data_IF_195113663826
#
_entry.id   IF_195113663826
#
_cell.length_a   1.000
_cell.length_b   1.000
_cell.length_c   1.000
_cell.angle_alpha   90.00
_cell.angle_beta   90.00
_cell.angle_gamma   90.00
#
_symmetry.space_group_name_H-M   'P 1'
#
loop_
_entity.id
_entity.type
_entity.pdbx_description
1 polymer ?
#
# COMPACT_ATOMS: atom_id res chain seq x y z
N UNK A 1 32.88 24.53 -62.39
CA UNK A 1 33.16 23.66 -61.25
C UNK A 1 32.08 23.27 -60.55
N UNK A 2 30.53 23.14 -61.57
CA UNK A 2 29.15 22.95 -60.90
C UNK A 2 28.35 21.45 -61.40
N UNK A 3 29.16 21.06 -62.90
CA UNK A 3 28.69 19.73 -63.50
C UNK A 3 29.21 18.76 -62.55
N UNK A 4 30.28 18.79 -62.06
CA UNK A 4 30.95 17.08 -61.44
C UNK A 4 30.00 17.18 -60.03
N UNK A 5 30.25 18.13 -59.17
CA UNK A 5 29.57 17.39 -58.18
C UNK A 5 27.84 17.50 -57.92
N UNK A 6 27.06 17.74 -59.49
CA UNK A 6 25.78 17.42 -59.05
C UNK A 6 25.84 15.70 -59.92
N UNK A 7 26.39 15.17 -60.88
CA UNK A 7 26.68 14.05 -61.09
C UNK A 7 27.38 12.37 -59.86
N UNK A 8 28.01 13.44 -59.28
CA UNK A 8 28.54 12.92 -57.71
C UNK A 8 27.17 12.38 -56.64
N UNK A 9 26.75 13.24 -56.71
CA UNK A 9 25.07 12.90 -55.73
C UNK A 9 24.10 12.46 -56.41
N UNK A 10 24.25 12.08 -57.13
CA UNK A 10 22.95 11.45 -58.36
C UNK A 10 23.76 10.10 -58.31
N UNK A 11 24.87 9.62 -58.10
CA UNK A 11 25.85 8.45 -58.74
C UNK A 11 26.03 7.78 -56.67
N UNK A 12 25.90 8.28 -55.78
CA UNK A 12 26.52 8.04 -54.41
C UNK A 12 25.08 8.28 -53.28
N UNK A 13 24.17 8.24 -54.19
CA UNK A 13 22.78 8.48 -53.29
C UNK A 13 22.58 9.09 -51.96
N UNK A 14 23.59 10.25 -51.73
CA UNK A 14 23.50 11.02 -50.65
C UNK A 14 22.11 12.38 -50.69
N UNK A 15 20.79 11.07 -50.21
CA UNK A 15 19.84 12.18 -49.85
C UNK A 15 18.20 11.21 -49.80
N UNK A 16 18.95 9.99 -49.29
CA UNK A 16 17.75 9.58 -49.17
C UNK A 16 17.88 8.85 -47.51
N UNK A 17 17.08 9.82 -46.43
CA UNK A 17 16.56 9.45 -45.20
C UNK A 17 16.82 8.61 -44.60
N UNK A 18 17.61 8.13 -43.61
CA UNK A 18 17.16 6.64 -43.01
C UNK A 18 15.40 6.11 -43.16
N UNK A 19 15.28 4.89 -43.86
CA UNK A 19 13.75 4.84 -43.00
C UNK A 19 13.51 5.07 -41.77
N UNK A 20 12.37 5.19 -40.81
CA UNK A 20 12.05 6.17 -39.77
C UNK A 20 11.91 4.92 -39.54
N UNK A 21 12.66 4.06 -37.96
CA UNK A 21 12.89 2.88 -37.28
C UNK A 21 11.58 2.76 -36.87
N UNK A 22 11.16 1.08 -37.54
CA UNK A 22 9.96 0.48 -37.92
C UNK A 22 9.63 1.19 -36.17
N UNK A 23 8.60 1.09 -35.61
CA UNK A 23 7.76 0.70 -34.30
C UNK A 23 7.81 -0.30 -33.77
N UNK A 24 8.92 -0.42 -32.36
CA UNK A 24 8.47 -1.69 -32.38
C UNK A 24 6.85 -2.24 -32.18
N UNK A 25 7.10 -3.48 -32.23
CA UNK A 25 5.99 -4.63 -32.50
C UNK A 25 5.32 -3.86 -31.15
N UNK A 26 4.49 -3.50 -31.16
CA UNK A 26 3.44 -3.28 -29.14
C UNK A 26 3.42 -5.02 -29.03
N UNK A 27 3.91 -4.97 -27.55
CA UNK A 27 3.52 -6.56 -27.05
C UNK A 27 2.15 -6.51 -27.34
N UNK A 28 2.36 -8.12 -27.52
CA UNK A 28 1.16 -8.67 -27.56
C UNK A 28 -0.20 -8.51 -26.19
N UNK A 29 -1.51 -8.29 -26.04
CA UNK A 29 -2.09 -7.94 -24.83
C UNK A 29 -2.20 -9.26 -24.22
N UNK A 30 -1.92 -9.35 -22.71
CA UNK A 30 -1.66 -10.83 -22.14
C UNK A 30 -2.36 -11.51 -22.33
N UNK A 31 -2.25 -13.07 -22.76
CA UNK A 31 -4.01 -13.23 -23.36
C UNK A 31 -4.31 -14.63 -22.32
N UNK A 32 -5.47 -14.41 -21.93
CA UNK A 32 -5.93 -15.30 -20.45
C UNK A 32 -5.52 -16.52 -20.22
N UNK A 33 -5.06 -17.18 -19.43
CA UNK A 33 -4.46 -18.15 -19.05
C UNK A 33 -5.04 -18.88 -17.33
N UNK A 34 -5.63 -19.62 -17.19
CA UNK A 34 -6.52 -20.28 -16.45
C UNK A 34 -5.31 -21.24 -15.47
N UNK A 35 -4.16 -21.29 -15.97
CA UNK A 35 -3.67 -22.13 -15.05
C UNK A 35 -2.08 -22.00 -14.84
N UNK A 36 -1.82 -20.25 -14.84
CA UNK A 36 -1.22 -19.75 -14.33
C UNK A 36 -0.72 -20.06 -13.10
N UNK A 37 0.43 -19.88 -12.32
CA UNK A 37 0.60 -20.11 -10.54
C UNK A 37 -0.04 -19.00 -10.00
N UNK A 38 -0.40 -19.22 -8.72
CA UNK A 38 -0.73 -18.38 -7.70
C UNK A 38 1.02 -18.30 -7.11
N UNK A 39 1.56 -17.31 -7.18
CA UNK A 39 2.84 -17.16 -6.97
C UNK A 39 2.54 -16.50 -4.95
N UNK A 40 3.49 -16.92 -4.28
CA UNK A 40 3.45 -16.54 -2.79
C UNK A 40 4.69 -15.58 -2.72
N UNK A 41 3.94 -13.96 -2.20
CA UNK A 41 4.91 -13.04 -2.11
C UNK A 41 5.77 -13.08 -0.78
N UNK A 42 6.79 -13.37 -0.96
CA UNK A 42 7.41 -12.58 0.32
C UNK A 42 8.00 -11.39 0.44
N UNK A 43 7.70 -10.83 1.53
CA UNK A 43 8.07 -9.24 1.83
C UNK A 43 9.12 -8.85 2.74
N UNK A 44 10.63 -8.10 2.32
CA UNK A 44 11.49 -8.32 3.52
C UNK A 44 11.21 -6.76 3.64
N UNK A 45 11.05 -6.57 5.37
CA UNK A 45 11.05 -5.17 6.34
C UNK A 45 11.66 -4.87 7.06
N UNK A 46 12.06 -3.61 6.58
CA UNK A 46 13.05 -3.30 7.48
C UNK A 46 12.54 -2.33 8.41
N UNK A 47 11.90 -2.63 9.79
CA UNK A 47 11.15 -2.20 11.21
C UNK A 47 12.08 -0.75 11.48
N UNK A 48 11.33 0.51 11.66
CA UNK A 48 11.97 1.27 12.39
C UNK A 48 11.12 1.98 13.49
N UNK A 49 12.01 1.98 14.54
CA UNK A 49 10.60 2.38 15.78
C UNK A 49 11.24 3.59 16.37
N UNK A 50 11.00 4.97 16.40
CA UNK A 50 11.13 6.10 16.89
C UNK A 50 10.82 6.06 18.19
N UNK A 51 11.33 5.66 19.21
CA UNK A 51 10.77 5.76 20.45
C UNK A 51 11.80 6.64 21.24
N UNK A 52 11.87 7.66 21.54
CA UNK A 52 12.60 8.29 22.53
C UNK A 52 12.51 8.39 23.63
N UNK A 53 13.81 8.39 24.37
CA UNK A 53 13.54 8.68 25.83
C UNK A 53 13.37 10.14 26.61
N UNK A 54 12.35 9.72 27.34
CA UNK A 54 11.17 10.90 27.52
C UNK A 54 11.96 11.00 29.18
N UNK A 55 12.89 10.51 30.01
CA UNK A 55 13.35 11.05 31.02
C UNK A 55 14.82 10.08 31.08
N UNK A 56 15.75 11.20 31.00
CA UNK A 56 17.54 10.75 31.02
C UNK A 56 18.03 9.85 32.37
N UNK A 57 17.02 10.32 33.18
CA UNK A 57 17.61 9.61 34.68
C UNK A 57 16.94 8.46 34.69
N UNK A 58 15.93 7.97 34.90
CA UNK A 58 15.23 6.39 34.13
C UNK A 58 15.50 5.59 33.26
N UNK A 59 15.80 6.30 32.54
CA UNK A 59 15.50 5.84 30.79
C UNK A 59 14.30 5.60 30.34
N UNK A 60 13.30 5.74 30.99
CA UNK A 60 11.82 5.63 30.39
C UNK A 60 11.53 5.86 29.18
N UNK A 61 10.94 5.44 28.09
CA UNK A 61 10.24 5.43 26.78
C UNK A 61 9.44 5.71 26.59
N UNK A 62 9.05 6.67 25.58
CA UNK A 62 7.76 7.53 25.13
C UNK A 62 6.76 6.43 25.18
N UNK A 63 6.79 5.15 24.58
CA UNK A 63 5.96 4.09 24.76
C UNK A 63 5.72 3.58 26.03
N UNK A 64 6.73 3.46 26.72
CA UNK A 64 6.24 2.63 28.62
C UNK A 64 5.64 3.97 29.10
N UNK A 65 6.17 4.92 29.36
CA UNK A 65 5.33 6.05 29.85
C UNK A 65 3.95 6.57 29.54
N UNK A 66 3.91 6.42 28.28
CA UNK A 66 2.20 6.78 28.22
C UNK A 66 1.28 5.25 28.11
N UNK A 67 1.86 4.18 28.66
CA UNK A 67 0.88 2.93 28.50
C UNK A 67 0.90 2.53 27.20
N UNK A 68 1.48 2.74 26.16
CA UNK A 68 1.09 2.56 24.53
C UNK A 68 1.60 1.21 23.97
N UNK A 69 1.25 0.66 23.22
CA UNK A 69 1.48 -0.87 22.30
C UNK A 69 2.93 -0.78 22.15
N UNK A 70 3.42 -2.18 22.64
CA UNK A 70 4.62 -2.38 21.80
C UNK A 70 4.91 -2.74 20.84
N UNK A 71 5.58 -2.09 19.77
CA UNK A 71 5.99 -2.27 18.18
C UNK A 71 5.92 -3.77 17.90
N UNK A 72 6.19 -4.39 18.83
CA UNK A 72 7.18 -5.99 18.47
C UNK A 72 5.76 -6.79 18.50
N UNK A 73 4.51 -6.38 19.19
CA UNK A 73 3.65 -7.15 19.18
C UNK A 73 2.56 -6.64 18.53
N UNK A 74 2.43 -5.39 17.99
CA UNK A 74 1.99 -4.81 16.71
C UNK A 74 2.42 -5.26 15.67
N UNK A 75 3.74 -5.75 15.18
CA UNK A 75 4.43 -5.98 13.87
C UNK A 75 3.79 -7.93 13.58
N UNK A 76 3.96 -8.41 14.96
CA UNK A 76 3.36 -9.76 15.31
C UNK A 76 2.16 -10.07 14.41
N UNK A 77 0.76 -9.08 15.03
CA UNK A 77 -0.47 -9.54 15.06
C UNK A 77 -0.75 -9.33 13.62
N UNK A 78 -0.05 -7.60 12.81
CA UNK A 78 -0.15 -7.80 11.96
C UNK A 78 0.28 -8.68 10.62
N UNK A 79 1.37 -9.09 10.91
CA UNK A 79 2.03 -10.13 10.03
C UNK A 79 1.04 -11.44 10.28
N UNK A 80 0.23 -11.99 11.04
CA UNK A 80 -0.06 -12.76 11.30
C UNK A 80 -1.55 -12.81 10.71
N UNK A 81 -1.94 -11.65 10.96
CA UNK A 81 -3.34 -11.44 9.94
C UNK A 81 -3.55 -11.11 8.58
N UNK A 82 -2.35 -10.31 8.13
CA UNK A 82 -1.96 -10.78 6.24
C UNK A 82 -1.87 -12.24 6.35
N UNK A 83 -0.75 -12.99 6.72
CA UNK A 83 -0.71 -14.64 6.45
C UNK A 83 -2.34 -15.24 6.51
N UNK A 84 -3.03 -14.87 7.40
CA UNK A 84 -4.15 -15.34 7.59
C UNK A 84 -4.93 -15.15 6.81
N UNK A 85 -5.43 -14.19 6.55
CA UNK A 85 -6.31 -13.27 5.56
C UNK A 85 -5.82 -13.39 3.82
N UNK A 86 -4.59 -13.58 3.45
CA UNK A 86 -4.20 -13.76 2.40
C UNK A 86 -3.77 -16.23 2.07
N UNK A 87 -4.48 -16.27 3.26
CA UNK A 87 -4.64 -17.65 2.62
C UNK A 87 -2.69 -18.18 2.53
N UNK A 88 -2.13 -17.50 3.02
CA UNK A 88 -0.84 -17.89 2.68
C UNK A 88 -0.26 -17.68 1.89
N UNK A 89 -0.39 -16.38 1.03
CA UNK A 89 0.15 -16.03 0.02
C UNK A 89 0.74 -14.59 -0.04
N UNK A 90 0.77 -13.95 1.43
CA UNK A 90 2.07 -13.34 1.75
C UNK A 90 2.69 -13.94 2.95
N UNK A 91 3.99 -13.77 3.23
CA UNK A 91 4.64 -13.65 4.26
C UNK A 91 5.68 -12.23 4.17
N UNK A 92 5.42 -11.38 5.36
CA UNK A 92 6.10 -10.46 6.27
C UNK A 92 7.75 -11.21 6.50
N UNK A 93 8.52 -10.91 6.64
CA UNK A 93 9.94 -10.92 7.07
C UNK A 93 10.27 -10.29 7.57
N UNK A 94 10.50 -9.42 8.99
CA UNK A 94 11.11 -8.50 9.25
C UNK A 94 12.79 -9.11 9.65
N UNK A 95 13.31 -8.71 8.56
CA UNK A 95 15.31 -8.37 8.38
C UNK A 95 16.04 -7.90 9.18
N UNK A 96 15.38 -6.58 9.76
CA UNK A 96 16.06 -6.01 10.81
C UNK A 96 14.85 -5.26 11.19
N UNK A 97 15.17 -5.03 12.95
CA UNK A 97 14.53 -4.01 13.48
C UNK A 97 14.86 -2.69 14.21
N UNK A 98 15.15 -1.61 14.25
CA UNK A 98 16.02 -0.60 14.60
C UNK A 98 15.19 0.46 15.65
N UNK A 99 15.57 0.39 17.02
CA UNK A 99 15.04 0.86 17.83
C UNK A 99 16.08 2.32 17.93
N UNK A 100 15.26 3.52 17.39
CA UNK A 100 15.71 5.06 17.36
C UNK A 100 15.08 5.52 18.56
N UNK A 101 16.05 6.29 19.48
CA UNK A 101 16.23 7.18 21.17
C UNK A 101 15.99 8.09 20.40
N UNK A 102 15.18 8.83 19.41
CA UNK A 102 15.26 10.01 19.04
C UNK A 102 13.76 10.43 18.10
N UNK A 103 13.24 11.40 18.47
CA UNK A 103 11.81 11.98 17.96
C UNK A 103 12.66 12.77 15.81
N UNK A 104 11.62 11.82 15.54
CA UNK A 104 12.05 11.93 13.71
C UNK A 104 12.30 13.43 13.89
N UNK A 105 13.09 14.13 12.73
CA UNK A 105 12.72 15.13 12.05
C UNK A 105 11.78 15.62 10.89
N UNK A 106 11.34 16.64 11.28
CA UNK A 106 10.24 17.22 10.20
C UNK A 106 11.01 17.71 8.87
N UNK A 107 9.80 18.01 8.36
CA UNK A 107 10.63 18.48 7.13
C UNK A 107 10.96 19.71 6.81
N UNK A 108 10.80 20.80 8.02
CA UNK A 108 12.03 21.91 8.24
C UNK A 108 12.74 21.76 9.03
N UNK A 109 13.03 20.89 9.47
CA UNK A 109 14.71 20.45 10.31
C UNK A 109 13.91 20.45 11.85
N UNK A 110 13.02 20.49 12.09
CA UNK A 110 12.59 21.06 13.40
C UNK A 110 12.36 19.60 14.66
N UNK A 111 12.60 19.50 15.20
CA UNK A 111 12.89 18.28 16.01
C UNK A 111 12.31 18.35 17.30
N UNK A 112 11.05 17.67 17.88
CA UNK A 112 10.48 17.61 19.24
C UNK A 112 12.09 17.69 20.12
N UNK A 113 11.89 18.19 21.63
CA UNK A 113 12.27 17.20 23.03
C UNK A 113 11.09 16.78 23.74
N UNK A 114 11.73 15.77 24.51
CA UNK A 114 10.35 15.10 25.43
C UNK A 114 9.44 15.96 25.82
N UNK A 115 10.24 17.51 26.41
CA UNK A 115 9.14 18.37 27.18
C UNK A 115 7.62 19.19 26.27
N UNK A 116 8.86 19.53 25.09
CA UNK A 116 7.92 20.28 24.12
C UNK A 116 7.25 18.54 23.52
N UNK A 117 6.96 17.35 23.47
CA UNK A 117 6.23 16.91 23.04
C UNK A 117 5.20 16.45 23.76
N UNK A 118 5.48 16.51 25.59
CA UNK A 118 4.63 16.27 26.38
C UNK A 118 3.85 17.44 26.18
N UNK A 119 4.26 18.91 26.08
CA UNK A 119 3.62 19.48 26.05
C UNK A 119 2.06 19.46 24.68
N UNK A 120 2.40 18.85 23.88
CA UNK A 120 1.81 18.76 22.37
C UNK A 120 0.71 17.57 22.47
N UNK A 121 1.20 16.76 23.36
CA UNK A 121 0.20 15.23 23.80
C UNK A 121 -0.96 15.76 24.96
N UNK A 122 -0.63 16.79 25.75
CA UNK A 122 -1.18 17.42 27.12
C UNK A 122 -2.27 18.55 26.53
N UNK A 123 -1.93 18.81 25.32
CA UNK A 123 -2.71 19.88 24.45
C UNK A 123 -2.59 21.09 25.43
N UNK A 124 -1.04 21.53 25.61
CA UNK A 124 -0.75 22.59 26.29
C UNK A 124 -0.44 23.58 24.80
N UNK A 125 0.53 23.10 24.36
CA UNK A 125 0.80 23.86 23.10
C UNK A 125 0.60 23.38 21.70
N UNK A 126 -0.41 23.74 20.59
CA UNK A 126 -0.48 23.31 19.70
C UNK A 126 0.73 22.14 18.37
N UNK A 127 0.69 21.45 18.09
CA UNK A 127 1.36 20.53 17.55
C UNK A 127 2.59 22.03 16.12
N UNK A 128 3.76 21.19 16.22
CA UNK A 128 4.27 21.56 15.18
C UNK A 128 3.96 21.58 13.63
N UNK A 129 4.07 22.92 12.99
CA UNK A 129 3.81 22.98 11.53
C UNK A 129 4.61 23.62 10.93
N UNK A 130 5.19 23.55 9.93
CA UNK A 130 4.50 22.02 9.08
C UNK A 130 4.80 20.61 9.85
N UNK A 131 4.01 19.81 9.98
CA UNK A 131 3.79 18.87 10.68
C UNK A 131 4.65 17.37 10.34
N UNK A 132 4.47 17.47 9.05
CA UNK A 132 5.01 16.53 7.79
C UNK A 132 6.53 16.41 8.47
N UNK A 133 7.24 14.64 8.33
CA UNK A 133 8.11 14.07 8.63
C UNK A 133 9.39 14.33 7.50
N UNK A 134 10.55 14.89 7.80
CA UNK A 134 11.48 14.59 6.61
C UNK A 134 12.20 13.37 6.02
N UNK A 135 11.07 12.61 4.96
CA UNK A 135 11.41 11.64 4.47
C UNK A 135 13.10 11.05 3.99
N UNK A 136 13.15 12.08 3.34
CA UNK A 136 14.90 11.94 2.65
C UNK A 136 15.93 12.18 3.72
N UNK A 137 15.59 12.40 5.42
CA UNK A 137 16.52 12.45 5.88
C UNK A 137 16.41 10.66 6.26
N UNK A 138 15.44 10.47 6.71
CA UNK A 138 14.85 8.95 6.76
C UNK A 138 15.83 7.65 5.92
N UNK A 139 15.84 8.17 4.50
CA UNK A 139 16.28 7.22 3.43
C UNK A 139 17.46 7.53 3.53
N UNK A 140 18.29 8.47 4.35
CA UNK A 140 20.06 8.72 4.16
C UNK A 140 20.01 8.04 5.49
N UNK A 141 19.71 8.32 6.85
CA UNK A 141 19.95 7.69 8.07
C UNK A 141 20.02 6.56 8.15
N UNK A 142 19.53 5.50 7.37
CA UNK A 142 19.01 4.03 7.32
C UNK A 142 19.24 3.35 6.17
N UNK A 143 19.87 4.15 4.77
CA UNK A 143 20.49 4.28 3.84
C UNK A 143 19.52 3.04 2.99
N UNK A 144 17.95 3.59 3.18
CA UNK A 144 17.51 2.49 2.20
C UNK A 144 17.20 2.54 0.98
N UNK A 145 17.78 3.66 0.24
CA UNK A 145 18.13 3.73 -0.65
C UNK A 145 18.77 1.98 -1.32
N UNK A 146 20.03 2.12 -0.61
CA UNK A 146 20.62 0.65 -1.65
C UNK A 146 20.56 -0.08 -0.73
N UNK A 147 19.64 -0.09 0.14
CA UNK A 147 18.99 -1.77 0.90
C UNK A 147 18.15 -2.29 -0.43
N UNK A 148 17.33 -1.20 -0.64
CA UNK A 148 16.22 -1.62 -1.65
C UNK A 148 17.33 -1.79 -3.38
N UNK A 149 18.24 -1.46 -3.31
CA UNK A 149 18.32 -1.76 -4.92
C UNK A 149 19.41 -3.03 -4.49
N UNK A 150 19.83 -3.26 -3.67
CA UNK A 150 20.95 -4.39 -3.81
C UNK A 150 19.87 -6.00 -2.83
N UNK A 151 18.40 -5.75 -2.95
CA UNK A 151 17.55 -6.19 -2.99
C UNK A 151 17.94 -7.18 -1.44
N UNK A 152 18.11 -6.08 -0.42
CA UNK A 152 18.15 -6.21 0.69
C UNK A 152 16.91 -6.35 1.99
N UNK A 153 16.12 -5.37 1.07
CA UNK A 153 14.50 -5.09 2.04
C UNK A 153 13.27 -4.80 0.61
N UNK A 154 12.14 -4.99 0.55
CA UNK A 154 10.99 -4.87 0.12
C UNK A 154 10.08 -3.93 0.45
N UNK A 155 10.10 -2.87 1.75
CA UNK A 155 9.46 -1.98 2.55
C UNK A 155 9.85 -1.45 3.58
N UNK A 156 9.54 -0.69 3.96
CA UNK A 156 9.69 -0.22 5.49
C UNK A 156 8.92 0.26 6.42
N UNK A 157 8.54 -0.38 7.69
CA UNK A 157 7.48 -0.21 8.35
C UNK A 157 8.19 0.74 9.43
N UNK A 158 7.91 2.51 9.86
CA UNK A 158 7.97 3.14 10.68
C UNK A 158 7.00 2.95 11.95
N UNK A 159 7.73 2.95 12.48
CA UNK A 159 6.84 3.27 13.64
C UNK A 159 6.75 4.35 14.76
N UNK A 160 5.55 5.11 15.12
CA UNK A 160 6.11 6.07 15.76
C UNK A 160 4.99 6.62 16.84
N UNK A 161 4.66 7.57 17.22
CA UNK A 161 3.98 8.71 18.07
C UNK A 161 2.67 9.17 17.44
N UNK A 162 2.04 9.73 17.69
CA UNK A 162 1.15 10.91 17.32
C UNK A 162 1.99 12.00 17.29
N UNK A 163 1.45 12.79 16.19
CA UNK A 163 2.36 14.06 15.33
C UNK A 163 3.20 14.17 15.18
N UNK A 164 4.21 12.75 14.90
CA UNK A 164 5.42 12.04 14.39
C UNK A 164 5.20 12.56 13.07
N UNK A 165 4.38 12.66 12.05
CA UNK A 165 4.34 13.33 10.55
C UNK A 165 4.60 12.60 9.92
N UNK A 166 3.73 11.12 10.10
CA UNK A 166 4.16 10.05 8.64
C UNK A 166 2.81 10.10 8.15
N UNK A 167 2.81 9.33 7.06
CA UNK A 167 1.48 9.19 6.11
C UNK A 167 0.88 7.58 6.20
N UNK A 168 -0.05 6.76 6.38
CA UNK A 168 -0.28 5.95 6.57
C UNK A 168 0.64 4.78 5.51
N UNK A 169 0.76 5.45 4.61
CA UNK A 169 1.70 4.84 3.11
C UNK A 169 1.86 5.85 2.43
N UNK A 170 3.19 5.93 2.25
CA UNK A 170 3.70 6.50 0.69
C UNK A 170 4.75 5.34 0.10
N UNK A 171 4.65 5.85 -1.07
CA UNK A 171 5.72 5.27 -2.41
C UNK A 171 6.79 5.95 -2.66
N UNK A 172 7.59 4.86 -2.86
CA UNK A 172 8.81 5.59 -3.16
C UNK A 172 9.43 5.08 -4.24
N UNK A 173 10.39 5.73 -5.11
CA UNK A 173 11.28 5.18 -6.34
C UNK A 173 10.70 5.56 -7.52
N UNK A 174 11.06 4.97 -8.52
CA UNK A 174 11.15 5.22 -9.95
C UNK A 174 9.67 4.73 -10.40
N UNK A 175 8.99 5.62 -10.97
CA UNK A 175 7.65 5.47 -11.63
C UNK A 175 6.92 5.04 -10.68
N UNK A 176 6.85 6.09 -9.00
CA UNK A 176 5.77 6.12 -7.82
C UNK A 176 4.42 6.37 -8.45
N UNK A 177 3.41 5.57 -7.91
CA UNK A 177 2.33 6.54 -7.68
C UNK A 177 1.81 6.48 -6.55
N UNK A 178 0.57 7.63 -6.50
CA UNK A 178 -0.10 7.49 -5.43
C UNK A 178 -0.42 6.34 -4.37
N UNK A 179 -0.32 6.27 -2.82
CA UNK A 179 -0.33 5.07 -2.57
C UNK A 179 -0.88 5.44 -1.03
N UNK A 180 -2.32 6.27 -0.87
CA UNK A 180 -2.44 6.82 -0.11
C UNK A 180 -1.70 8.20 0.33
N UNK A 181 -0.72 8.49 -0.12
CA UNK A 181 -0.34 10.05 -0.23
C UNK A 181 0.00 9.88 -1.61
N UNK A 182 0.92 11.35 -2.22
CA UNK A 182 1.59 11.60 -2.98
C UNK A 182 2.78 10.83 -2.98
N UNK A 183 3.51 10.67 -4.46
CA UNK A 183 4.27 9.69 -3.79
C UNK A 183 5.84 10.85 -3.70
N UNK A 184 6.72 9.95 -3.12
CA UNK A 184 8.02 10.54 -2.02
C UNK A 184 8.93 10.98 -3.14
N UNK A 185 8.69 12.38 -3.43
CA UNK A 185 9.54 13.27 -4.29
C UNK A 185 11.14 12.91 -4.08
N UNK A 186 11.80 13.42 -5.23
CA UNK A 186 13.44 13.12 -4.76
C UNK A 186 14.02 11.83 -5.16
N UNK A 187 12.63 10.49 -5.09
CA UNK A 187 13.53 9.25 -5.15
C UNK A 187 13.31 8.44 -6.45
N UNK A 188 12.89 9.29 -7.74
CA UNK A 188 13.11 8.75 -8.94
C UNK A 188 14.10 7.76 -9.20
N UNK A 189 15.70 7.92 -8.77
CA UNK A 189 17.01 7.58 -8.57
C UNK A 189 16.83 6.07 -8.52
N UNK A 190 15.92 5.57 -7.56
CA UNK A 190 15.62 3.96 -6.79
C UNK A 190 15.28 3.21 -8.45
N UNK A 191 15.74 2.15 -8.80
CA UNK A 191 15.43 1.59 -9.60
C UNK A 191 13.67 0.85 -9.29
N UNK A 192 13.79 0.36 -8.35
CA UNK A 192 12.60 -0.19 -7.52
C UNK A 192 11.46 1.04 -7.47
N UNK A 193 10.26 0.11 -7.20
CA UNK A 193 9.59 1.07 -6.39
C UNK A 193 9.14 0.87 -4.78
N UNK A 194 8.86 0.91 -3.89
CA UNK A 194 8.74 0.24 -2.51
C UNK A 194 7.58 1.05 -1.68
N UNK A 195 7.13 0.55 -0.95
CA UNK A 195 6.17 1.39 0.10
C UNK A 195 7.32 1.60 1.53
N UNK A 196 6.74 2.72 2.40
CA UNK A 196 7.23 2.98 3.74
C UNK A 196 5.77 3.43 4.42
N UNK A 197 5.24 2.17 5.22
CA UNK A 197 4.29 2.26 5.71
C UNK A 197 4.34 2.77 7.21
N UNK A 198 3.46 3.86 7.43
CA UNK A 198 3.90 4.98 9.06
C UNK A 198 2.16 4.18 10.02
N UNK A 199 2.85 3.49 10.94
CA UNK A 199 2.14 2.97 11.90
C UNK A 199 2.24 4.11 13.38
N UNK A 200 1.26 3.84 14.28
CA UNK A 200 1.21 4.77 16.03
C UNK A 200 0.82 3.55 16.57
N UNK A 201 2.44 3.36 17.20
CA UNK A 201 2.25 2.83 18.80
C UNK A 201 1.06 3.06 20.17
N UNK A 202 0.64 4.04 19.60
CA UNK A 202 -0.45 4.87 20.11
C UNK A 202 -1.72 3.62 19.79
N UNK A 203 -2.12 2.83 18.84
CA UNK A 203 -2.92 2.50 17.95
C UNK A 203 -2.75 0.85 18.00
N UNK A 204 -3.40 0.51 17.47
CA UNK A 204 -3.75 -1.07 17.64
C UNK A 204 -3.42 -1.36 16.18
N UNK A 205 -3.50 -3.02 16.17
CA UNK A 205 -3.53 -3.31 14.74
C UNK A 205 -4.85 -3.46 14.04
N UNK A 206 -6.12 -3.08 14.53
CA UNK A 206 -7.10 -2.30 13.62
C UNK A 206 -6.86 -1.89 12.55
N UNK A 207 -6.16 -0.14 13.23
CA UNK A 207 -5.35 0.60 12.62
C UNK A 207 -4.78 0.64 11.59
N UNK A 208 -3.46 -0.09 11.85
CA UNK A 208 -2.31 -1.01 11.32
C UNK A 208 -3.18 -1.55 9.75
N UNK A 209 -4.28 -2.04 10.04
CA UNK A 209 -4.93 -2.97 9.13
C UNK A 209 -5.67 -1.68 8.09
N UNK A 210 -6.07 -1.04 8.70
CA UNK A 210 -6.56 0.49 8.25
C UNK A 210 -6.09 1.48 6.89
N UNK A 211 -4.43 1.27 7.53
CA UNK A 211 -3.67 1.96 6.75
C UNK A 211 -2.80 1.16 5.42
N UNK A 212 -3.15 -0.24 5.65
CA UNK A 212 -2.98 -1.31 4.73
C UNK A 212 -3.76 -1.64 3.68
N UNK A 213 -4.89 -1.72 4.32
CA UNK A 213 -6.26 -1.22 3.42
C UNK A 213 -6.17 0.02 2.33
N UNK A 214 -5.89 0.78 2.82
CA UNK A 214 -5.81 2.24 1.47
C UNK A 214 -4.82 1.89 0.87
N UNK A 215 -3.55 1.21 1.03
CA UNK A 215 -2.77 0.76 0.46
C UNK A 215 -3.16 0.08 -0.72
N UNK A 216 -4.07 -1.61 -0.47
CA UNK A 216 -4.67 -2.05 -0.91
C UNK A 216 -5.18 -1.70 -2.19
N UNK A 217 -6.36 -0.14 -1.75
CA UNK A 217 -7.29 0.22 -2.74
C UNK A 217 -6.38 1.36 -3.89
N UNK A 218 -5.37 1.74 -3.67
CA UNK A 218 -4.14 2.79 -4.56
C UNK A 218 -3.65 1.72 -5.34
N UNK A 219 -3.33 0.81 -5.01
CA UNK A 219 -2.54 -0.59 -5.72
C UNK A 219 -3.77 -1.26 -6.53
N UNK A 220 -5.05 -1.84 -6.33
CA UNK A 220 -5.76 -2.30 -7.09
C UNK A 220 -6.08 -1.44 -8.08
N UNK A 221 -6.61 -0.05 -7.82
CA UNK A 221 -7.61 0.88 -8.29
C UNK A 221 -6.09 1.20 -10.03
N UNK A 222 -4.89 1.04 -9.80
CA UNK A 222 -3.99 1.39 -10.86
C UNK A 222 -3.42 0.09 -11.29
N UNK A 223 -3.46 -1.46 -10.59
CA UNK A 223 -3.73 -2.48 -11.64
C UNK A 223 -4.84 -2.85 -12.54
N UNK A 224 -6.19 -1.92 -12.31
CA UNK A 224 -7.23 -2.41 -12.82
C UNK A 224 -7.52 -0.85 -13.41
N UNK A 225 -6.33 -0.20 -13.89
CA UNK A 225 -6.75 1.40 -14.59
C UNK A 225 -7.16 1.39 -15.95
N UNK A 226 -6.74 0.28 -16.66
CA UNK A 226 -6.99 -0.02 -17.87
C UNK A 226 -7.93 -0.63 -18.32
N UNK A 227 -8.99 -1.57 -17.44
CA UNK A 227 -10.06 -2.36 -17.07
C UNK A 227 -11.34 -1.49 -17.01
N UNK A 228 -12.82 -1.59 -17.81
CA UNK A 228 -13.67 -0.78 -17.54
C UNK A 228 -14.99 -1.51 -17.77
N UNK A 229 -16.10 -1.38 -17.52
CA UNK A 229 -17.34 -2.11 -17.03
C UNK A 229 -16.76 -3.40 -16.12
N UNK A 230 -17.61 -4.55 -16.62
CA UNK A 230 -17.88 -5.65 -16.04
C UNK A 230 -16.18 -6.37 -15.75
N UNK A 231 -15.33 -5.73 -16.60
CA UNK A 231 -14.00 -6.00 -16.88
C UNK A 231 -13.22 -5.91 -15.73
N UNK A 232 -13.65 -4.86 -14.83
CA UNK A 232 -12.80 -4.23 -14.02
C UNK A 232 -13.51 -4.64 -12.62
N UNK A 233 -12.94 -5.97 -12.21
CA UNK A 233 -13.38 -7.04 -11.19
C UNK A 233 -12.85 -5.77 -9.94
N UNK A 234 -12.22 -5.18 -10.05
CA UNK A 234 -11.66 -4.12 -8.73
C UNK A 234 -13.17 -2.92 -8.80
N UNK A 235 -13.40 -2.81 -9.06
CA UNK A 235 -14.77 -1.73 -8.93
C UNK A 235 -15.96 -2.93 -8.61
N UNK A 236 -16.10 -4.22 -9.22
CA UNK A 236 -17.31 -5.19 -8.32
C UNK A 236 -16.68 -5.20 -7.05
N UNK A 237 -15.49 -5.79 -6.62
CA UNK A 237 -15.08 -5.71 -5.38
C UNK A 237 -15.31 -4.89 -4.02
N UNK A 238 -15.38 -3.33 -4.48
CA UNK A 238 -15.59 -2.21 -3.56
C UNK A 238 -17.06 -1.95 -4.20
N UNK A 239 -17.80 -2.38 -4.38
CA UNK A 239 -19.33 -1.53 -4.30
C UNK A 239 -20.02 -2.20 -2.72
N UNK A 240 -20.87 -1.38 -2.33
CA UNK A 240 -21.74 -1.20 -1.52
C UNK A 240 -23.19 -0.39 -1.40
N UNK A 241 -23.88 -0.94 -0.94
CA UNK A 241 -25.09 -0.48 -1.29
C UNK A 241 -25.79 0.69 -1.86
N UNK A 242 -25.25 1.81 -0.65
CA UNK A 242 -25.44 3.21 -0.90
C UNK A 242 -25.11 3.51 -2.56
N UNK A 243 -23.93 3.23 -2.67
CA UNK A 243 -23.57 3.90 -4.47
C UNK A 243 -24.25 2.86 -5.04
N UNK A 244 -24.25 1.36 -4.98
CA UNK A 244 -24.85 0.65 -5.87
C UNK A 244 -26.18 -0.11 -5.14
N UNK A 245 -26.79 0.14 -5.00
CA UNK A 245 -28.12 -0.19 -4.93
C UNK A 245 -28.74 -1.64 -5.10
N UNK A 246 -28.96 -2.51 -4.26
CA UNK A 246 -28.53 -3.74 -4.66
C UNK A 246 -27.82 -4.65 -5.76
N UNK A 247 -26.75 -4.33 -5.24
CA UNK A 247 -25.12 -4.87 -6.17
C UNK A 247 -24.49 -4.74 -5.01
N UNK A 248 -24.61 -4.63 -4.18
CA UNK A 248 -23.30 -4.78 -2.91
C UNK A 248 -22.44 -6.16 -3.54
N UNK A 249 -21.30 -5.85 -2.60
CA UNK A 249 -20.09 -6.88 -2.71
C UNK A 249 -19.23 -6.69 -1.31
N UNK A 250 -18.01 -6.16 -1.18
CA UNK A 250 -17.41 -6.38 0.05
C UNK A 250 -17.49 -4.80 0.67
N UNK A 251 -17.38 -3.66 -0.51
CA UNK A 251 -17.68 -2.63 0.13
C UNK A 251 -15.87 -2.05 0.01
N UNK A 252 -15.55 -0.99 0.93
CA UNK A 252 -14.13 -0.48 0.72
C UNK A 252 -13.73 -0.29 2.01
N UNK A 253 -12.35 -0.17 2.14
CA UNK A 253 -11.89 0.12 3.26
C UNK A 253 -13.09 1.39 4.62
N UNK A 254 -13.63 2.14 4.20
CA UNK A 254 -14.44 3.17 5.15
C UNK A 254 -16.13 2.64 5.22
N UNK A 255 -16.47 1.88 4.07
CA UNK A 255 -17.96 1.40 4.09
C UNK A 255 -17.74 -0.26 3.67
N UNK A 256 -18.65 -0.70 4.65
CA UNK A 256 -18.84 -2.07 4.59
C UNK A 256 -20.12 -2.27 3.48
N UNK A 257 -20.73 -3.49 3.08
CA UNK A 257 -21.95 -3.64 2.37
C UNK A 257 -23.32 -2.98 2.42
N UNK A 258 -23.42 -2.51 3.38
CA UNK A 258 -24.75 -2.15 4.41
C UNK A 258 -24.44 -0.36 4.52
N UNK A 259 -23.33 -0.06 5.08
CA UNK A 259 -22.56 1.34 5.70
C UNK A 259 -23.24 2.36 4.59
N UNK A 260 -24.03 3.86 5.78
CA UNK A 260 -24.71 4.98 5.20
C UNK A 260 -23.72 5.87 5.18
N UNK A 261 -22.57 5.86 6.03
CA UNK A 261 -21.87 7.15 6.36
C UNK A 261 -19.92 6.10 6.92
N UNK A 262 -19.46 7.32 6.71
CA UNK A 262 -17.96 6.81 6.96
C UNK A 262 -17.63 5.97 7.95
N UNK A 263 -16.88 4.66 8.33
CA UNK A 263 -17.06 4.01 9.39
C UNK A 263 -17.77 3.31 9.98
N UNK A 264 -18.80 3.05 9.09
CA UNK A 264 -20.42 2.55 9.83
C UNK A 264 -20.09 0.86 9.35
N UNK A 265 -19.42 0.59 9.95
CA UNK A 265 -19.56 -0.62 10.12
C UNK A 265 -20.39 -1.59 10.95
N UNK A 266 -20.65 -0.68 11.76
CA UNK A 266 -21.60 -1.34 12.94
C UNK A 266 -23.28 -1.50 12.32
N UNK A 267 -23.51 -1.34 11.05
CA UNK A 267 -25.13 -1.30 10.64
C UNK A 267 -25.55 -2.49 10.79
N UNK A 268 -26.91 -2.53 11.90
CA UNK A 268 -27.19 -3.93 12.13
C UNK A 268 -28.39 -4.49 10.92
N UNK A 269 -28.42 -3.31 9.48
CA UNK A 269 -29.40 -3.68 8.69
C UNK A 269 -28.92 -4.63 7.41
N UNK A 270 -30.01 -5.88 7.72
CA UNK A 270 -29.62 -6.56 6.80
C UNK A 270 -29.35 -6.06 4.87
N UNK A 271 -28.86 -6.25 4.45
CA UNK A 271 -28.51 -5.73 2.76
C UNK A 271 -28.41 -7.08 1.79
N UNK A 272 -28.38 -7.22 0.77
CA UNK A 272 -28.49 -8.03 -0.11
C UNK A 272 -26.85 -7.87 -0.71
N UNK A 273 -26.09 -9.37 -0.69
CA UNK A 273 -24.29 -8.74 -1.33
C UNK A 273 -24.53 -10.30 -1.74
N UNK A 274 -23.27 -10.18 -2.68
CA UNK A 274 -22.86 -11.23 -3.21
C UNK A 274 -20.98 -10.89 -3.05
N UNK A 275 -20.64 -10.93 -1.42
CA UNK A 275 -19.38 -11.21 -0.86
C UNK A 275 -19.38 -12.62 -1.30
N UNK A 276 -19.99 -13.19 -0.81
CA UNK A 276 -19.25 -14.67 -0.54
C UNK A 276 -18.74 -14.98 -1.67
N UNK A 277 -19.14 -14.72 -3.32
CA UNK A 277 -19.34 -15.30 -4.63
C UNK A 277 -17.65 -15.22 -4.77
N UNK A 278 -16.92 -14.03 -3.99
CA UNK A 278 -15.38 -13.94 -4.26
C UNK A 278 -14.82 -14.91 -3.97
N UNK A 279 -14.82 -15.80 -2.88
CA UNK A 279 -14.57 -17.54 -2.62
C UNK A 279 -14.63 -18.11 -3.83
N UNK A 280 -15.46 -18.16 -5.23
CA UNK A 280 -15.36 -18.74 -6.14
C UNK A 280 -14.64 -18.59 -7.92
N UNK A 281 -14.35 -16.91 -7.15
CA UNK A 281 -12.96 -16.57 -7.87
C UNK A 281 -12.37 -17.28 -8.73
N UNK A 282 -12.22 -17.33 -9.66
CA UNK A 282 -12.94 -16.10 -11.13
C UNK A 282 -13.83 -16.83 -11.50
N UNK A 283 -14.33 -17.83 -10.81
CA UNK A 283 -16.41 -18.86 -11.91
C UNK A 283 -16.79 -18.53 -10.79
N UNK A 284 -17.59 -17.38 -10.77
CA UNK A 284 -18.52 -16.58 -10.20
C UNK A 284 -20.08 -17.63 -10.71
N UNK A 285 -20.38 -17.83 -9.18
CA UNK A 285 -21.60 -18.70 -9.32
C UNK A 285 -23.12 -17.45 -9.16
N UNK A 286 -22.90 -16.30 -9.18
CA UNK A 286 -24.06 -15.20 -8.68
C UNK A 286 -24.68 -15.54 -7.55
N UNK A 287 -23.69 -16.35 -6.37
CA UNK A 287 -24.46 -16.49 -4.80
C UNK A 287 -24.62 -14.81 -4.47
N UNK A 288 -25.93 -14.64 -4.20
CA UNK A 288 -26.31 -13.84 -2.87
C UNK A 288 -27.30 -14.24 -1.70
N UNK A 289 -26.77 -13.26 -0.51
CA UNK A 289 -27.54 -13.60 0.26
C UNK A 289 -27.31 -12.33 1.62
N UNK A 290 -28.67 -12.13 2.31
CA UNK A 290 -28.53 -11.29 3.44
C UNK A 290 -27.28 -11.45 3.98
N UNK A 291 -26.69 -9.96 4.15
CA UNK A 291 -25.48 -10.08 5.10
C UNK A 291 -25.88 -9.05 5.96
N UNK A 292 -25.08 -8.90 7.51
CA UNK A 292 -25.24 -7.40 8.09
C UNK A 292 -23.96 -7.52 8.92
N UNK A 293 -23.60 -6.60 9.43
CA UNK A 293 -22.59 -6.01 10.75
C UNK A 293 -21.83 -7.34 11.04
N UNK A 294 -23.33 -8.97 11.73
CA UNK A 294 -22.58 -9.65 12.06
C UNK A 294 -21.18 -10.59 11.63
N UNK A 295 -21.49 -10.37 10.12
CA UNK A 295 -20.28 -10.98 8.98
C UNK A 295 -19.22 -10.30 9.61
N UNK A 296 -18.95 -9.23 9.61
CA UNK A 296 -17.81 -8.29 9.73
C UNK A 296 -17.27 -7.53 11.18
N UNK A 297 -18.05 -7.97 12.10
CA UNK A 297 -17.22 -7.88 13.57
C UNK A 297 -17.56 -6.97 14.21
N UNK A 298 -19.45 -6.26 13.81
CA UNK A 298 -20.20 -5.61 14.32
C UNK A 298 -19.62 -4.31 14.59
N UNK A 299 -18.59 -3.88 13.90
CA UNK A 299 -17.87 -2.14 14.10
C UNK A 299 -16.85 -2.27 14.56
N UNK A 300 -16.11 -3.36 14.56
CA UNK A 300 -14.82 -4.11 15.07
C UNK A 300 -13.90 -3.24 13.79
N UNK A 301 -12.78 -3.20 13.81
CA UNK A 301 -12.23 -2.55 12.67
C UNK A 301 -11.09 -3.40 12.41
N UNK A 302 -10.42 -4.17 13.17
CA UNK A 302 -10.07 -5.14 12.85
C UNK A 302 -10.38 -6.66 12.04
N UNK A 303 -11.55 -6.98 13.14
CA UNK A 303 -12.70 -8.13 12.35
C UNK A 303 -13.17 -7.57 10.87
N UNK A 304 -13.35 -6.11 10.42
CA UNK A 304 -13.95 -5.46 9.38
C UNK A 304 -12.80 -5.71 8.52
N UNK A 305 -11.85 -5.18 8.84
CA UNK A 305 -10.67 -5.03 7.69
C UNK A 305 -10.25 -6.50 7.58
N UNK A 306 -10.32 -8.05 8.19
CA UNK A 306 -9.89 -8.83 7.91
C UNK A 306 -10.98 -9.43 7.13
N UNK A 307 -12.31 -9.80 7.54
CA UNK A 307 -13.24 -10.34 6.47
C UNK A 307 -13.11 -9.45 5.37
N UNK A 308 -13.18 -7.95 4.78
CA UNK A 308 -12.67 -7.37 3.69
C UNK A 308 -11.10 -8.23 2.73
N UNK A 309 -10.76 -8.01 3.97
CA UNK A 309 -9.57 -8.75 3.12
C UNK A 309 -9.18 -10.45 2.84
N UNK A 310 -10.04 -11.23 3.52
CA UNK A 310 -10.62 -12.51 3.62
C UNK A 310 -11.06 -12.79 2.26
N UNK A 311 -11.33 -11.98 1.58
CA UNK A 311 -12.25 -12.18 0.30
C UNK A 311 -11.58 -11.60 -1.20
N UNK A 312 -10.22 -11.27 -0.77
CA UNK A 312 -9.03 -10.94 -2.10
C UNK A 312 -8.65 -12.23 -2.68
N UNK A 313 -9.00 -11.94 -4.04
CA UNK A 313 -8.27 -12.98 -4.97
C UNK A 313 -7.13 -13.57 -4.90
N UNK A 314 -7.01 -14.97 -4.25
CA UNK A 314 -5.23 -15.57 -4.13
C UNK A 314 -5.30 -16.81 -4.87
N UNK A 315 -5.85 -17.20 -5.71
CA UNK A 315 -5.93 -18.28 -6.82
C UNK A 315 -5.26 -17.92 -8.15
N UNK A 316 -4.82 -19.65 -8.92
CA UNK A 316 -4.29 -19.48 -9.78
C UNK A 316 -4.66 -19.15 -11.24
N UNK A 317 -4.38 -18.53 -11.89
CA UNK A 317 -4.89 -18.16 -13.31
C UNK A 317 -4.49 -16.60 -13.62
N UNK A 318 -4.99 -16.43 -14.80
CA UNK A 318 -4.94 -14.30 -15.35
C UNK A 318 -6.19 -14.62 -16.30
N UNK A 319 -6.59 -13.45 -15.78
CA UNK A 319 -8.20 -13.02 -17.02
C UNK A 319 -7.81 -11.03 -16.71
N UNK A 320 -7.99 -11.04 -18.25
CA UNK A 320 -7.77 -9.62 -19.10
C UNK A 320 -6.57 -8.74 -18.53
N UNK A 321 -5.55 -9.87 -18.46
CA UNK A 321 -3.86 -9.45 -18.22
C UNK A 321 -3.54 -9.60 -17.01
N UNK A 322 -4.22 -9.37 -16.01
CA UNK A 322 -4.61 -9.18 -14.55
C UNK A 322 -4.13 -10.84 -13.55
N UNK A 323 -3.23 -10.95 -13.23
CA UNK A 323 -3.48 -12.31 -12.20
C UNK A 323 -4.56 -12.25 -11.10
N UNK A 324 -4.93 -13.83 -11.22
CA UNK A 324 -6.35 -14.12 -10.03
C UNK A 324 -5.77 -14.00 -8.77
N UNK A 325 -4.48 -13.98 -8.11
CA UNK A 325 -3.88 -13.87 -7.04
C UNK A 325 -3.35 -12.74 -6.88
N UNK A 326 -4.30 -11.75 -6.42
CA UNK A 326 -4.49 -10.17 -6.67
C UNK A 326 -2.88 -9.79 -5.06
N UNK A 327 -2.65 -10.73 -4.20
CA UNK A 327 -1.97 -10.30 -3.29
C UNK A 327 -0.12 -10.49 -4.22
N UNK A 328 -0.31 -10.88 -5.23
CA UNK A 328 0.73 -10.40 -5.89
C UNK A 328 1.66 -8.76 -6.28
N UNK A 329 0.64 -8.19 -6.88
CA UNK A 329 0.12 -6.58 -7.08
C UNK A 329 0.44 -6.00 -5.44
N UNK A 330 -0.67 -6.17 -4.82
CA UNK A 330 -0.30 -5.69 -3.55
C UNK A 330 0.52 -5.84 -2.65
N UNK A 331 1.31 -6.55 -2.52
CA UNK A 331 2.68 -7.00 -1.68
C UNK A 331 4.00 -6.24 -3.10
N UNK A 332 3.90 -6.77 -4.47
CA UNK A 332 4.82 -6.24 -5.12
C UNK A 332 4.19 -5.00 -5.68
N UNK A 333 4.98 -3.60 -5.76
CA UNK A 333 4.48 -2.66 -6.74
C UNK A 333 5.20 -2.90 -7.66
N UNK A 334 6.37 -3.66 -8.40
CA UNK A 334 6.80 -3.89 -9.27
C UNK A 334 5.91 -4.63 -10.44
N UNK A 335 4.61 -4.83 -10.00
CA UNK A 335 3.80 -5.89 -10.88
C UNK A 335 2.58 -4.84 -11.68
N UNK A 336 2.71 -3.60 -11.06
CA UNK A 336 1.61 -2.71 -11.38
C UNK A 336 1.92 -2.11 -12.54
#
# INVERSE_FOLDING_TARGET
>A
MSFLLDLLRKIFGFGKKPPAPKPDPKPAPPVNDPNEPANITVNRVLAIIYNPTMDAETGEKLADQEGWHRPADLMTGFSADLQETSHGMVRNEIIERIDVDEFPVKADGFRYSPSQYLDVLHGITPQHEPHQVDYQAILGDFNIAERVENNEIDEVWVFAFPYAGFYESVMAGKDAFWCNAPPLEGTAHISRRFLMMGFSYERGVGEMLEAFTHRIESIMKKTFAKTSGDANLWKRYTRYDKKNPGQANLGNVHFAPNSLRDYDWGDPRFVSSNCDDWYNFPDFQGITRQVNASEWGNGDIRLHHRWWMDHIPHVAGRINGIHNNWWQYIMDPQKV
#
